data_IF_087804640489
#
_entry.id   IF_087804640489
#
_cell.length_a   1.000
_cell.length_b   1.000
_cell.length_c   1.000
_cell.angle_alpha   90.00
_cell.angle_beta   90.00
_cell.angle_gamma   90.00
#
_symmetry.space_group_name_H-M   'P 1'
#
loop_
_entity.id
_entity.type
_entity.pdbx_description
1 polymer ?
#
# COMPACT_ATOMS: atom_id res chain seq x y z
N UNK A 1 5.34 39.62 -18.53
CA UNK A 1 5.76 38.00 -18.13
C UNK A 1 4.37 37.49 -18.05
N UNK A 2 3.96 36.48 -18.57
CA UNK A 2 2.72 36.03 -18.38
C UNK A 2 2.22 35.27 -17.06
N UNK A 3 1.18 35.78 -16.20
CA UNK A 3 1.22 34.92 -14.58
C UNK A 3 0.93 33.29 -15.17
N UNK A 4 0.06 33.16 -16.07
CA UNK A 4 -0.08 31.94 -16.10
C UNK A 4 1.32 30.83 -16.14
N UNK A 5 2.17 31.53 -16.74
CA UNK A 5 3.62 30.51 -17.00
C UNK A 5 4.36 30.27 -15.74
N UNK A 6 4.16 31.47 -14.47
CA UNK A 6 4.51 30.91 -13.22
C UNK A 6 3.80 29.93 -12.56
N UNK A 7 2.01 30.24 -12.77
CA UNK A 7 1.01 28.42 -11.92
C UNK A 7 1.71 27.73 -12.92
N UNK A 8 1.90 27.52 -13.86
CA UNK A 8 2.67 26.08 -14.50
C UNK A 8 3.57 25.65 -14.29
N UNK A 9 4.69 26.28 -13.77
CA UNK A 9 5.58 26.10 -13.03
C UNK A 9 5.72 26.21 -11.67
N UNK A 10 4.81 26.13 -10.83
CA UNK A 10 4.43 25.92 -9.04
C UNK A 10 3.90 24.73 -9.22
N UNK A 11 3.31 24.17 -10.32
CA UNK A 11 2.13 22.90 -10.47
C UNK A 11 4.04 21.69 -10.88
N UNK A 12 4.18 22.00 -12.08
CA UNK A 12 5.67 21.43 -12.24
C UNK A 12 6.49 21.49 -11.13
N UNK A 13 6.80 21.90 -10.04
CA UNK A 13 7.35 21.75 -8.66
C UNK A 13 7.18 21.14 -7.59
N UNK A 14 5.99 20.58 -7.70
CA UNK A 14 5.25 20.14 -6.61
C UNK A 14 5.28 18.92 -6.51
N UNK A 15 5.55 18.47 -8.26
CA UNK A 15 5.32 17.04 -8.52
C UNK A 15 6.94 16.18 -8.12
N UNK A 16 7.83 16.32 -7.36
CA UNK A 16 8.45 16.13 -6.20
C UNK A 16 8.01 15.23 -4.91
N UNK A 17 6.54 15.06 -4.36
CA UNK A 17 6.03 14.11 -3.66
C UNK A 17 5.38 13.47 -4.27
N UNK A 18 5.81 12.55 -5.30
CA UNK A 18 4.64 10.77 -5.84
C UNK A 18 4.11 10.35 -4.21
N UNK A 19 3.73 10.82 -3.31
CA UNK A 19 3.51 9.89 -1.84
C UNK A 19 2.22 10.20 -1.44
N UNK A 20 2.12 11.92 -1.55
CA UNK A 20 0.30 12.36 -1.08
C UNK A 20 -0.70 11.98 -1.59
N UNK A 21 -0.28 11.62 -3.21
CA UNK A 21 -1.70 11.44 -4.08
C UNK A 21 -2.47 9.84 -3.99
N UNK A 22 -2.00 9.09 -3.68
CA UNK A 22 -2.03 7.28 -3.48
C UNK A 22 -2.06 7.02 -2.36
N UNK A 23 -2.25 7.72 -0.99
CA UNK A 23 -2.12 7.59 0.03
C UNK A 23 -3.45 6.79 0.53
N UNK A 24 -4.28 7.09 0.54
CA UNK A 24 -5.48 6.38 1.12
C UNK A 24 -5.61 4.47 -0.15
N UNK A 25 -4.99 4.54 -1.44
CA UNK A 25 -4.81 3.68 -1.90
C UNK A 25 -3.44 2.37 -1.28
N UNK A 26 -2.44 3.15 -0.70
CA UNK A 26 -1.55 2.65 0.17
C UNK A 26 -1.97 1.92 1.45
N UNK A 27 -2.48 2.32 2.36
CA UNK A 27 -3.30 2.23 2.91
C UNK A 27 -4.43 1.27 3.39
N UNK A 28 -5.41 1.23 1.88
CA UNK A 28 -5.32 -0.32 1.99
C UNK A 28 -4.66 -1.65 2.10
N UNK A 29 -3.29 -1.64 1.06
CA UNK A 29 -2.58 -2.62 0.72
C UNK A 29 -1.80 -2.96 1.97
N UNK A 30 -1.90 -1.65 2.99
CA UNK A 30 -0.68 -1.83 4.10
C UNK A 30 -1.64 -2.38 5.54
N UNK A 31 -3.16 -2.21 5.55
CA UNK A 31 -4.28 -3.11 6.26
C UNK A 31 -3.98 -4.59 6.05
N UNK A 32 -4.52 -4.77 4.79
CA UNK A 32 -4.56 -6.54 4.16
C UNK A 32 -3.10 -6.91 4.40
N UNK A 33 -2.00 -5.98 4.02
CA UNK A 33 -0.84 -7.32 4.40
C UNK A 33 -0.65 -6.86 5.87
N UNK A 34 -1.06 -6.25 6.58
CA UNK A 34 -0.92 -6.57 8.11
C UNK A 34 -1.97 -7.26 8.45
N UNK A 35 -3.25 -7.89 8.30
CA UNK A 35 -3.81 -8.99 8.45
C UNK A 35 -3.60 -10.82 7.82
N UNK A 36 -2.01 -10.29 7.32
CA UNK A 36 -1.40 -11.57 6.59
C UNK A 36 -2.04 -11.87 5.56
N UNK A 37 -2.79 -11.37 4.84
CA UNK A 37 -3.56 -11.58 3.62
C UNK A 37 -2.56 -11.10 2.30
N UNK A 38 -1.10 -11.66 2.54
CA UNK A 38 -0.35 -11.54 1.68
C UNK A 38 -0.59 -12.17 -0.02
N UNK A 39 -1.10 -13.47 0.12
CA UNK A 39 -1.85 -14.06 -1.18
C UNK A 39 -2.90 -13.18 -1.53
N UNK A 40 -3.51 -11.76 -1.44
CA UNK A 40 -4.80 -10.78 -1.88
C UNK A 40 -3.82 -10.08 -2.40
N UNK A 41 -2.45 -9.28 -2.31
CA UNK A 41 -1.34 -8.65 -2.96
C UNK A 41 -0.38 -9.11 -3.62
N UNK A 42 -0.30 -10.68 -3.65
CA UNK A 42 0.52 -11.20 -4.75
C UNK A 42 -0.49 -11.73 -6.16
N UNK A 43 -1.45 -11.70 -5.57
CA UNK A 43 -2.87 -11.83 -6.84
C UNK A 43 -2.86 -10.28 -7.48
N UNK A 44 -2.26 -9.37 -7.37
CA UNK A 44 -2.19 -7.88 -7.71
C UNK A 44 -0.92 -8.34 -7.96
N UNK A 45 0.09 -8.19 -7.58
CA UNK A 45 1.26 -8.40 -8.22
C UNK A 45 1.77 -9.27 -9.87
N UNK A 46 0.87 -9.99 -9.27
CA UNK A 46 1.35 -11.28 -10.34
C UNK A 46 0.63 -11.08 -12.18
N UNK A 47 -1.08 -10.94 -11.37
CA UNK A 47 -1.93 -10.79 -12.57
C UNK A 47 -1.36 -9.59 -13.89
N UNK A 48 -1.95 -9.97 -14.83
CA UNK A 48 -1.76 -9.22 -16.00
C UNK A 48 -2.68 -9.12 -16.64
N UNK A 49 -4.27 -9.82 -16.00
CA UNK A 49 -5.33 -9.58 -16.92
C UNK A 49 -5.88 -8.48 -15.59
N UNK A 50 -6.23 -7.15 -16.66
CA UNK A 50 -6.98 -5.96 -16.20
C UNK A 50 -8.09 -6.46 -15.34
N UNK A 51 -9.52 -7.37 -15.66
CA UNK A 51 -10.21 -7.70 -15.09
C UNK A 51 -10.35 -8.20 -13.80
N UNK A 52 -9.04 -9.10 -13.80
CA UNK A 52 -8.50 -9.84 -12.71
C UNK A 52 -8.15 -8.90 -11.92
N UNK A 53 -6.66 -7.76 -12.19
CA UNK A 53 -6.33 -6.83 -11.27
C UNK A 53 -7.55 -5.96 -10.45
N UNK A 54 -8.25 -5.42 -11.48
CA UNK A 54 -10.36 -4.38 -10.67
C UNK A 54 -10.26 -5.24 -9.64
N UNK A 55 -11.23 -6.77 -10.28
CA UNK A 55 -11.87 -7.28 -9.22
C UNK A 55 -11.02 -7.90 -7.59
N UNK A 56 -9.67 -8.14 -8.10
CA UNK A 56 -8.66 -8.28 -6.77
C UNK A 56 -8.67 -6.97 -5.70
N UNK A 57 -8.00 -5.66 -6.19
CA UNK A 57 -8.50 -4.39 -5.97
C UNK A 57 -9.70 -4.44 -5.18
N UNK A 58 -10.86 -4.39 -5.49
CA UNK A 58 -11.99 -3.93 -4.86
C UNK A 58 -12.25 -4.96 -3.74
N UNK A 59 -11.62 -6.68 -3.91
CA UNK A 59 -11.76 -7.54 -2.63
C UNK A 59 -10.89 -6.46 -1.71
N UNK A 60 -9.54 -6.32 -2.05
CA UNK A 60 -8.60 -5.93 -0.83
C UNK A 60 -8.92 -4.10 -0.54
N UNK A 61 -9.68 -3.87 -0.79
CA UNK A 61 -10.37 -2.72 -0.68
C UNK A 61 -11.17 -2.85 0.35
N UNK A 62 -12.49 -3.76 0.60
CA UNK A 62 -13.66 -4.07 0.86
C UNK A 62 -13.03 -4.41 2.11
N UNK A 63 -12.55 -5.67 2.27
CA UNK A 63 -11.32 -6.19 3.24
C UNK A 63 -10.69 -4.87 4.05
N UNK A 64 -10.01 -3.95 3.60
CA UNK A 64 -9.39 -3.04 4.23
C UNK A 64 -10.51 -2.19 5.05
N UNK A 65 -11.76 -2.08 4.19
CA UNK A 65 -12.62 -1.15 5.04
C UNK A 65 -13.20 -2.06 6.36
N UNK A 66 -13.47 -3.68 6.27
CA UNK A 66 -13.79 -4.30 7.21
C UNK A 66 -13.24 -3.71 8.15
N UNK A 67 -11.90 -3.85 8.19
CA UNK A 67 -10.90 -3.42 9.15
C UNK A 67 -11.00 -2.49 9.96
N UNK A 68 -10.33 -1.36 9.21
CA UNK A 68 -10.62 -0.53 9.40
C UNK A 68 -11.11 0.55 8.48
N UNK A 69 -12.01 1.10 9.02
CA UNK A 69 -13.08 1.92 8.73
C UNK A 69 -13.04 3.24 8.40
N UNK A 70 -12.25 3.87 8.87
CA UNK A 70 -11.50 5.26 8.65
C UNK A 70 -10.79 5.09 7.57
N UNK A 71 -10.39 4.43 6.53
CA UNK A 71 -10.06 4.35 5.26
C UNK A 71 -10.29 5.47 4.29
N UNK A 72 -9.76 6.53 3.87
CA UNK A 72 -10.38 7.83 3.32
C UNK A 72 -9.69 7.58 1.66
N UNK A 73 -10.25 7.16 0.63
CA UNK A 73 -10.07 6.57 -0.35
C UNK A 73 -10.73 8.02 -1.60
N UNK A 74 -9.71 8.66 -1.99
CA UNK A 74 -10.45 9.48 -3.64
C UNK A 74 -11.56 8.69 -4.48
N UNK A 75 -12.06 9.55 -5.45
CA UNK A 75 -12.75 9.00 -6.88
C UNK A 75 -11.25 8.72 -7.78
N UNK A 76 -10.75 10.35 -7.84
CA UNK A 76 -9.60 10.69 -8.03
C UNK A 76 -8.23 9.44 -8.36
N UNK A 77 -8.03 8.98 -6.72
CA UNK A 77 -6.91 7.84 -6.42
C UNK A 77 -7.31 6.17 -7.24
N UNK A 78 -8.68 6.24 -7.52
CA UNK A 78 -9.36 4.75 -7.93
C UNK A 78 -8.98 5.17 -9.11
N UNK A 79 -9.33 5.83 -9.59
CA UNK A 79 -9.37 6.08 -11.45
C UNK A 79 -7.97 6.59 -11.87
N UNK A 80 -6.92 6.82 -10.94
CA UNK A 80 -5.56 6.90 -11.33
C UNK A 80 -4.77 5.49 -11.65
N UNK A 81 -5.12 4.52 -10.73
CA UNK A 81 -4.32 3.32 -10.54
C UNK A 81 -5.39 2.43 -11.34
N UNK A 82 -6.19 2.02 -11.75
CA UNK A 82 -7.20 1.53 -12.72
C UNK A 82 -6.56 1.98 -13.97
N UNK A 83 -5.85 3.48 -14.17
CA UNK A 83 -5.55 3.72 -16.04
C UNK A 83 -4.00 3.32 -15.74
N UNK A 84 -3.36 3.04 -14.72
CA UNK A 84 -2.15 2.89 -14.22
C UNK A 84 -1.55 1.56 -13.38
N UNK A 85 -1.98 0.74 -13.96
CA UNK A 85 -1.82 -0.95 -13.51
C UNK A 85 -0.47 -1.20 -12.58
N UNK A 86 0.95 -0.38 -13.41
CA UNK A 86 1.97 -0.69 -12.96
C UNK A 86 2.45 0.12 -11.65
N UNK A 87 1.60 1.04 -11.14
CA UNK A 87 1.26 1.89 -9.92
C UNK A 87 0.44 1.52 -8.94
N UNK A 88 -0.30 0.71 -9.49
CA UNK A 88 -1.32 -0.45 -8.36
C UNK A 88 0.10 -1.49 -7.85
N UNK A 89 0.35 -2.10 -8.67
CA UNK A 89 1.43 -3.40 -8.26
C UNK A 89 2.83 -2.65 -7.46
N UNK A 90 2.94 -1.64 -8.02
CA UNK A 90 4.24 -0.81 -7.07
C UNK A 90 3.91 -0.45 -5.41
N UNK A 91 2.50 -0.32 -5.34
CA UNK A 91 1.73 -0.14 -4.09
C UNK A 91 1.93 -1.29 -3.17
N UNK A 92 1.37 -2.28 -3.64
CA UNK A 92 1.11 -3.66 -3.10
C UNK A 92 2.28 -4.28 -2.72
N UNK A 93 3.22 -4.21 -3.52
CA UNK A 93 4.79 -4.59 -3.21
C UNK A 93 5.36 -3.65 -1.93
N UNK A 94 4.80 -2.48 -2.17
CA UNK A 94 5.49 -1.69 -0.84
C UNK A 94 4.74 -2.07 0.48
N UNK A 95 3.83 -1.85 0.24
CA UNK A 95 3.31 -2.09 1.68
C UNK A 95 3.09 -3.74 2.45
N UNK A 96 3.72 -4.75 0.96
CA UNK A 96 3.79 -5.68 1.56
C UNK A 96 5.39 -6.30 2.12
N UNK A 97 6.38 -5.17 1.74
CA UNK A 97 7.74 -5.20 1.94
C UNK A 97 7.71 -4.62 3.66
N UNK A 98 6.51 -3.82 3.59
CA UNK A 98 6.70 -3.31 4.63
C UNK A 98 6.03 -4.16 6.18
N UNK A 99 5.17 -4.56 5.63
CA UNK A 99 4.42 -6.39 6.71
C UNK A 99 5.70 -7.19 6.91
N UNK A 100 6.17 -7.96 6.25
CA UNK A 100 7.35 -8.64 6.28
C UNK A 100 7.96 -8.17 7.42
N UNK A 101 8.76 -6.67 7.31
CA UNK A 101 9.82 -6.43 7.68
C UNK A 101 9.02 -6.59 9.42
N UNK A 102 8.18 -6.11 9.14
CA UNK A 102 7.48 -5.54 11.06
C UNK A 102 7.13 -7.37 11.62
N UNK A 103 6.92 -8.32 10.87
CA UNK A 103 7.28 -9.71 11.45
C UNK A 103 8.03 -10.49 11.21
N UNK A 104 9.59 -9.90 10.69
CA UNK A 104 10.29 -10.53 10.76
C UNK A 104 11.21 -9.55 12.09
N UNK A 105 10.98 -8.51 12.52
CA UNK A 105 11.22 -7.79 13.77
C UNK A 105 10.50 -8.44 14.86
N UNK A 106 9.45 -8.74 14.95
CA UNK A 106 8.55 -9.24 15.94
C UNK A 106 9.02 -10.56 16.35
N UNK A 107 9.47 -11.80 14.82
CA UNK A 107 9.96 -12.99 15.61
C UNK A 107 10.95 -12.82 15.93
N UNK A 108 11.88 -12.22 15.28
CA UNK A 108 13.37 -12.03 16.01
C UNK A 108 12.79 -10.90 17.57
N UNK A 109 12.57 -10.76 17.86
CA UNK A 109 11.77 -10.19 19.56
C UNK A 109 11.29 -11.31 20.55
N UNK A 110 10.47 -12.31 19.62
CA UNK A 110 10.32 -12.91 20.50
C UNK A 110 11.22 -14.07 20.54
N UNK A 111 12.23 -14.23 20.09
CA UNK A 111 13.11 -15.86 20.33
C UNK A 111 13.98 -15.14 20.86
N UNK A 112 14.73 -13.69 20.80
CA UNK A 112 15.26 -12.98 22.05
C UNK A 112 14.92 -13.24 23.63
N UNK A 113 13.23 -13.16 23.48
CA UNK A 113 12.98 -12.83 24.94
C UNK A 113 12.28 -14.37 25.34
N UNK A 114 12.33 -15.71 24.28
CA UNK A 114 12.31 -16.66 24.79
C UNK A 114 13.65 -17.40 25.26
N UNK A 115 14.81 -17.01 24.75
CA UNK A 115 16.19 -17.66 24.96
C UNK A 115 16.65 -16.70 26.62
N UNK A 116 15.51 -15.07 26.94
CA UNK A 116 16.36 -14.92 27.98
C UNK A 116 15.48 -15.63 28.91
N UNK A 117 14.60 -15.67 28.97
CA UNK A 117 13.43 -16.42 29.83
C UNK A 117 14.54 -18.41 30.12
N UNK A 118 14.86 -18.89 29.28
CA UNK A 118 15.44 -19.99 29.15
C UNK A 118 16.92 -20.38 29.91
N UNK A 119 17.47 -18.88 29.56
CA UNK A 119 19.02 -18.95 30.36
C UNK A 119 18.62 -18.26 31.92
N UNK A 120 17.72 -17.47 31.96
CA UNK A 120 17.76 -17.05 33.73
C UNK A 120 16.76 -17.83 34.53
N UNK A 121 16.87 -19.29 34.21
CA UNK A 121 15.76 -20.11 35.02
C UNK A 121 16.57 -21.30 35.93
#
# INVERSE_FOLDING_TARGET
>A
MDRDLEEKRLEKTTRGRGSTELEGIYRVFFVVAGEGRITLLDRIMKSEDPDDLIATFYEALRMAKSIEKNIEISEEEIEEVMKRPRVLKRLAVRAAAVAYRRESEQQKKEKEKAEEVSEGG
#
